data_IF_515806367994
#
_entry.id   IF_515806367994
#
_cell.length_a   1.000
_cell.length_b   1.000
_cell.length_c   1.000
_cell.angle_alpha   90.00
_cell.angle_beta   90.00
_cell.angle_gamma   90.00
#
_symmetry.space_group_name_H-M   'P 1'
#
loop_
_entity.id
_entity.type
_entity.pdbx_description
1 polymer ?
#
# COMPACT_ATOMS: atom_id res chain seq x y z
N UNK A 1 35.61 -18.22 -17.57
CA UNK A 1 34.99 -17.15 -18.88
C UNK A 1 33.34 -17.14 -19.15
N UNK A 2 32.85 -16.21 -18.80
CA UNK A 2 31.52 -15.88 -19.16
C UNK A 2 31.30 -15.54 -20.67
N UNK A 3 30.25 -16.53 -21.29
CA UNK A 3 29.48 -16.65 -22.49
C UNK A 3 28.86 -15.63 -22.09
N UNK A 4 28.50 -15.06 -23.63
CA UNK A 4 27.22 -14.07 -23.94
C UNK A 4 25.63 -14.80 -23.35
N UNK A 5 25.63 -15.80 -23.35
CA UNK A 5 24.18 -16.57 -22.75
C UNK A 5 24.40 -16.73 -21.00
N UNK A 6 25.84 -16.93 -20.73
CA UNK A 6 25.72 -17.15 -19.11
C UNK A 6 25.14 -15.65 -18.23
N UNK A 7 24.48 -15.49 -17.38
CA UNK A 7 24.16 -14.73 -16.68
C UNK A 7 23.52 -15.10 -15.06
N UNK A 8 23.75 -14.25 -14.41
CA UNK A 8 23.71 -14.74 -13.18
C UNK A 8 22.47 -13.69 -12.51
N UNK A 9 21.60 -14.61 -11.75
CA UNK A 9 20.65 -14.79 -10.84
C UNK A 9 20.69 -13.94 -10.06
N UNK A 10 19.88 -12.63 -9.42
CA UNK A 10 20.57 -11.75 -8.67
C UNK A 10 19.04 -11.86 -7.87
N UNK A 11 19.21 -12.03 -6.75
CA UNK A 11 17.35 -11.69 -5.50
C UNK A 11 17.17 -10.39 -5.27
N UNK A 12 16.01 -10.15 -5.33
CA UNK A 12 15.89 -8.87 -4.77
C UNK A 12 16.43 -7.86 -3.61
N UNK A 13 17.64 -8.79 -2.90
CA UNK A 13 18.20 -8.25 -2.04
C UNK A 13 19.03 -7.15 -2.37
N UNK A 14 19.82 -7.85 -3.20
CA UNK A 14 20.95 -7.40 -4.19
C UNK A 14 20.59 -5.54 -4.24
N UNK A 15 19.50 -5.49 -4.85
CA UNK A 15 18.78 -4.09 -4.82
C UNK A 15 18.94 -2.96 -3.67
N UNK A 16 18.53 -3.49 -2.77
CA UNK A 16 18.41 -2.75 -1.33
C UNK A 16 19.77 -2.97 -0.25
N UNK A 17 20.85 -3.64 -0.40
CA UNK A 17 21.83 -3.77 0.23
C UNK A 17 22.81 -2.44 0.55
N UNK A 18 22.16 -1.32 0.30
CA UNK A 18 22.81 -0.19 0.98
C UNK A 18 21.76 0.06 2.69
N UNK A 19 22.68 0.66 3.30
CA UNK A 19 22.21 0.97 4.58
C UNK A 19 21.01 1.95 4.84
N UNK A 20 20.55 2.80 3.74
CA UNK A 20 19.87 3.84 3.90
C UNK A 20 18.15 3.10 3.09
N UNK A 21 18.02 1.74 2.28
CA UNK A 21 18.18 1.09 2.23
C UNK A 21 16.90 -0.17 3.34
N UNK A 22 18.16 -0.59 3.66
CA UNK A 22 17.99 -1.22 4.92
C UNK A 22 17.16 -0.56 6.04
N UNK A 23 17.74 0.93 6.42
CA UNK A 23 16.45 1.56 7.37
C UNK A 23 15.55 1.52 6.61
N UNK A 24 15.00 1.60 5.78
CA UNK A 24 13.73 2.09 4.93
C UNK A 24 12.33 0.63 5.25
N UNK A 25 13.08 -0.28 5.38
CA UNK A 25 12.57 -1.47 4.66
C UNK A 25 12.56 -2.09 6.49
N UNK A 26 13.51 -1.62 7.67
CA UNK A 26 13.12 -1.96 9.19
C UNK A 26 12.29 -0.76 10.02
N UNK A 27 12.15 0.26 9.17
CA UNK A 27 11.44 1.08 9.50
C UNK A 27 9.57 0.83 8.99
N UNK A 28 9.83 0.22 8.10
CA UNK A 28 8.65 -0.68 7.49
C UNK A 28 7.84 -1.57 8.12
N UNK A 29 8.92 -2.42 8.26
CA UNK A 29 8.48 -3.74 8.93
C UNK A 29 7.79 -3.55 10.32
N UNK A 30 8.67 -2.38 11.29
CA UNK A 30 8.07 -2.04 12.22
C UNK A 30 6.61 -1.33 12.58
N UNK A 31 6.57 -0.40 11.60
CA UNK A 31 4.89 0.01 10.92
C UNK A 31 4.16 -1.31 10.81
N UNK A 32 4.91 -2.31 10.03
CA UNK A 32 3.50 -2.89 9.55
C UNK A 32 3.40 -4.09 11.06
N UNK A 33 3.96 -4.47 11.69
CA UNK A 33 3.95 -5.11 13.09
C UNK A 33 3.10 -4.47 14.24
N UNK A 34 3.64 -3.07 14.25
CA UNK A 34 2.55 -2.56 15.06
C UNK A 34 1.27 -2.42 14.46
N UNK A 35 0.82 -2.40 13.21
CA UNK A 35 -0.53 -2.48 12.40
C UNK A 35 -0.92 -4.07 12.74
N UNK A 36 -0.44 -5.22 12.73
CA UNK A 36 -0.84 -6.35 12.73
C UNK A 36 -1.27 -6.68 14.07
N UNK A 37 -0.18 -5.82 15.21
CA UNK A 37 -0.61 -6.31 17.01
C UNK A 37 -1.71 -5.28 17.15
N UNK A 38 -2.44 -4.66 16.45
CA UNK A 38 -3.93 -3.87 16.66
C UNK A 38 -4.59 -3.88 15.95
N UNK A 39 -4.76 -4.89 14.48
CA UNK A 39 -5.47 -5.06 13.46
C UNK A 39 -5.65 -6.69 13.92
N UNK A 40 -6.48 -6.91 14.52
CA UNK A 40 -7.27 -8.38 14.98
C UNK A 40 -8.35 -8.66 15.00
N UNK A 41 -9.23 -7.95 14.23
CA UNK A 41 -10.39 -7.83 13.59
C UNK A 41 -10.78 -7.34 12.36
N UNK A 42 -11.80 -8.11 11.89
CA UNK A 42 -12.17 -7.02 10.72
C UNK A 42 -12.87 -5.45 10.83
N UNK A 43 -13.68 -5.43 11.56
CA UNK A 43 -13.59 -4.33 12.61
C UNK A 43 -12.20 -3.00 12.47
N UNK A 44 -11.73 -3.27 13.95
CA UNK A 44 -10.53 -3.17 14.13
C UNK A 44 -9.53 -2.49 13.19
N UNK A 45 -9.13 -3.86 12.20
CA UNK A 45 -8.88 -3.23 10.99
C UNK A 45 -8.98 -2.37 9.68
N UNK A 46 -10.23 -2.50 9.71
CA UNK A 46 -11.25 -0.89 9.18
C UNK A 46 -10.68 0.29 10.19
N UNK A 47 -11.02 0.10 10.99
CA UNK A 47 -10.60 1.33 12.33
C UNK A 47 -9.29 2.03 11.77
N UNK A 48 -8.12 1.24 12.08
CA UNK A 48 -6.94 1.57 11.68
C UNK A 48 -6.55 2.14 10.47
N UNK A 49 -7.08 1.47 8.83
CA UNK A 49 -6.94 1.48 8.00
C UNK A 49 -7.75 3.08 7.60
N UNK A 50 -8.55 3.24 8.37
CA UNK A 50 -9.86 4.59 8.12
C UNK A 50 -8.82 5.71 8.69
N UNK A 51 -8.35 5.75 9.74
CA UNK A 51 -7.34 6.18 10.45
C UNK A 51 -6.34 6.93 9.67
N UNK A 52 -5.54 5.76 8.88
CA UNK A 52 -4.53 5.98 8.45
C UNK A 52 -4.94 6.96 6.73
N UNK A 53 -6.14 6.55 6.10
CA UNK A 53 -6.60 7.36 5.44
C UNK A 53 -6.89 8.89 5.14
N UNK A 54 -7.31 9.06 6.48
CA UNK A 54 -7.59 10.47 7.15
C UNK A 54 -6.39 11.12 7.22
N UNK A 55 -5.81 10.50 7.83
CA UNK A 55 -4.53 11.14 8.17
C UNK A 55 -3.41 12.02 6.44
N UNK A 56 -3.60 10.63 5.92
CA UNK A 56 -3.31 10.83 4.49
C UNK A 56 -4.30 11.82 3.59
N UNK A 57 -5.12 12.68 4.02
CA UNK A 57 -6.02 13.28 2.82
C UNK A 57 -7.05 12.81 2.56
N UNK A 58 -7.27 11.22 2.68
CA UNK A 58 -7.89 10.92 2.22
C UNK A 58 -9.59 11.21 3.15
N UNK A 59 -10.87 11.56 2.12
CA UNK A 59 -12.37 11.57 2.56
C UNK A 59 -13.27 10.74 2.54
N UNK A 60 -14.56 10.68 2.60
CA UNK A 60 -15.75 10.33 2.20
C UNK A 60 -16.28 11.27 1.26
N UNK A 61 -15.55 12.55 0.95
CA UNK A 61 -16.51 13.43 0.07
C UNK A 61 -15.73 12.82 -1.38
N UNK A 62 -16.59 12.23 -1.96
CA UNK A 62 -16.52 12.02 -3.36
C UNK A 62 -16.22 12.90 -4.37
N UNK A 63 -16.28 14.41 -4.39
CA UNK A 63 -16.21 15.25 -5.33
C UNK A 63 -14.46 15.84 -5.30
N UNK A 64 -13.96 15.03 -4.05
CA UNK A 64 -12.53 15.20 -4.30
C UNK A 64 -11.54 14.21 -4.85
N UNK A 65 -10.30 13.82 -4.89
CA UNK A 65 -9.55 13.51 -5.86
C UNK A 65 -9.20 12.01 -4.94
N UNK A 66 -8.92 12.16 -3.48
CA UNK A 66 -8.33 10.82 -2.36
C UNK A 66 -9.70 10.88 -1.44
N UNK A 67 -10.33 9.60 -2.09
CA UNK A 67 -11.52 9.71 -1.51
C UNK A 67 -11.45 7.94 -0.94
N UNK A 68 -12.62 7.79 0.16
CA UNK A 68 -12.94 6.19 0.99
C UNK A 68 -14.04 6.06 1.38
N UNK A 69 -14.84 4.90 1.15
CA UNK A 69 -16.40 5.14 1.80
C UNK A 69 -15.97 3.29 2.35
N UNK A 70 -16.54 3.37 3.82
CA UNK A 70 -16.69 1.60 4.43
C UNK A 70 -18.38 0.97 4.20
N UNK A 71 -17.90 -0.01 4.22
CA UNK A 71 -18.98 -1.20 4.43
C UNK A 71 -19.17 -1.93 5.65
N UNK A 72 -20.14 -1.58 6.33
CA UNK A 72 -20.50 -2.21 7.23
C UNK A 72 -19.45 -2.20 8.37
N UNK A 73 -18.54 -1.88 8.48
CA UNK A 73 -17.30 -1.49 9.38
C UNK A 73 -16.61 -3.00 9.14
N UNK A 74 -16.98 -3.66 7.96
CA UNK A 74 -16.11 -5.02 7.40
C UNK A 74 -15.11 -4.87 6.19
N UNK A 75 -15.79 -3.54 5.43
CA UNK A 75 -14.84 -3.61 4.01
C UNK A 75 -14.02 -1.84 4.16
N UNK A 76 -13.13 -1.49 3.56
CA UNK A 76 -13.08 0.12 2.75
C UNK A 76 -12.73 0.06 1.35
N UNK A 77 -13.44 0.78 0.41
CA UNK A 77 -13.32 1.12 -0.72
C UNK A 77 -12.24 2.23 -0.96
N UNK A 78 -11.49 2.10 -1.00
CA UNK A 78 -10.11 3.57 -1.43
C UNK A 78 -9.70 3.78 -2.91
N UNK A 79 -10.36 5.35 -3.52
CA UNK A 79 -10.00 5.42 -4.55
C UNK A 79 -9.24 6.85 -5.04
N UNK A 80 -8.16 6.90 -5.59
CA UNK A 80 -7.81 8.13 -5.95
C UNK A 80 -7.65 8.60 -7.45
N UNK A 81 -8.44 9.36 -7.90
CA UNK A 81 -8.55 9.87 -9.18
C UNK A 81 -7.48 9.97 -10.03
N UNK A 82 -7.29 9.88 -11.33
CA UNK A 82 -6.14 9.58 -12.39
C UNK A 82 -6.58 10.41 -13.08
N UNK A 83 -5.60 11.04 -13.92
CA UNK A 83 -5.46 12.07 -14.74
C UNK A 83 -6.00 12.06 -16.17
N UNK A 84 -6.63 10.94 -16.46
CA UNK A 84 -7.35 10.32 -17.88
C UNK A 84 -9.42 10.27 -17.33
N UNK A 85 -9.78 10.32 -17.95
CA UNK A 85 -11.18 9.77 -17.63
C UNK A 85 -11.69 8.26 -17.05
N UNK A 86 -12.10 8.00 -16.55
CA UNK A 86 -12.37 6.49 -16.30
C UNK A 86 -13.04 5.81 -17.56
N UNK A 87 -13.19 6.05 -19.04
CA UNK A 87 -13.42 5.79 -20.37
C UNK A 87 -12.05 5.04 -20.80
N UNK A 88 -10.48 5.26 -19.83
CA UNK A 88 -9.75 5.02 -20.01
C UNK A 88 -9.17 3.96 -19.15
N UNK A 89 -9.98 3.44 -18.60
CA UNK A 89 -9.46 2.50 -17.67
C UNK A 89 -9.07 2.91 -16.10
N UNK A 90 -9.65 1.47 -15.34
CA UNK A 90 -9.22 1.88 -13.95
C UNK A 90 -8.08 0.76 -13.55
N UNK A 91 -7.33 1.28 -12.52
CA UNK A 91 -6.46 0.09 -12.44
C UNK A 91 -6.63 0.05 -10.85
N UNK A 92 -7.25 -1.55 -10.70
CA UNK A 92 -7.67 -2.38 -9.55
C UNK A 92 -6.88 -3.04 -8.79
N UNK A 93 -6.84 -2.78 -7.38
CA UNK A 93 -6.29 -3.88 -6.56
C UNK A 93 -6.93 -4.15 -5.17
N UNK A 94 -7.36 -5.55 -4.71
CA UNK A 94 -7.97 -5.79 -4.11
C UNK A 94 -7.21 -6.90 -3.24
N UNK A 95 -7.58 -6.84 -1.35
CA UNK A 95 -6.96 -8.02 -0.78
C UNK A 95 -7.94 -7.96 0.21
#
# INVERSE_FOLDING_TARGET
MNNEFDFETKNGWTHYADAASQEQMDALATRYMDFLSHAKTERETVDLVVEALKGAGFSEDFTKDLVFRTYRGKAVFVARKGKKPLASGVRLISA
#
